data_IF_687443739921
#
_entry.id   IF_687443739921
#
_cell.length_a   1.000
_cell.length_b   1.000
_cell.length_c   1.000
_cell.angle_alpha   90.00
_cell.angle_beta   90.00
_cell.angle_gamma   90.00
#
_symmetry.space_group_name_H-M   'P 1'
#
loop_
_entity.id
_entity.type
_entity.pdbx_description
1 polymer ?
#
# COMPACT_ATOMS: atom_id res chain seq x y z
N UNK A 1 20.32 21.64 24.26
CA UNK A 1 19.71 20.48 24.43
C UNK A 1 18.54 20.94 22.98
N UNK A 2 18.46 21.63 22.16
CA UNK A 2 18.08 21.37 21.18
C UNK A 2 17.86 20.53 19.74
N UNK A 3 19.32 20.54 19.66
CA UNK A 3 19.53 19.54 18.55
C UNK A 3 19.21 18.62 18.30
N UNK A 4 19.17 17.58 19.57
CA UNK A 4 18.83 16.45 20.11
C UNK A 4 16.99 15.75 20.33
N UNK A 5 16.78 17.33 20.55
CA UNK A 5 15.31 17.32 20.15
C UNK A 5 14.74 17.76 18.13
N UNK A 6 15.05 18.52 17.70
CA UNK A 6 15.18 18.23 15.93
C UNK A 6 15.86 16.76 15.57
N UNK A 7 16.68 16.05 15.98
CA UNK A 7 16.80 15.12 15.29
C UNK A 7 16.21 13.88 16.31
N UNK A 8 15.40 13.71 17.23
CA UNK A 8 14.33 12.82 17.36
C UNK A 8 12.83 13.16 16.55
N UNK A 9 12.61 14.59 16.79
CA UNK A 9 11.95 15.06 15.94
C UNK A 9 11.60 15.02 14.56
N UNK A 10 13.07 14.61 13.45
CA UNK A 10 13.03 14.36 12.23
C UNK A 10 12.95 12.92 12.49
N UNK A 11 13.46 11.99 13.58
CA UNK A 11 13.48 10.65 13.33
C UNK A 11 12.42 10.08 13.06
N UNK A 12 11.33 10.46 14.11
CA UNK A 12 9.85 10.46 14.40
C UNK A 12 9.07 11.01 12.88
N UNK A 13 9.38 11.67 12.47
CA UNK A 13 8.73 11.84 11.19
C UNK A 13 9.43 10.98 9.72
N UNK A 14 10.92 10.85 10.08
CA UNK A 14 10.58 9.18 9.05
C UNK A 14 10.48 8.25 9.60
N UNK A 15 10.39 7.67 11.06
CA UNK A 15 9.67 6.61 11.30
C UNK A 15 7.80 6.75 10.35
N UNK A 16 7.79 7.68 10.99
CA UNK A 16 5.99 7.94 10.77
C UNK A 16 5.87 7.90 8.80
N UNK A 17 6.87 8.49 7.89
CA UNK A 17 6.79 8.02 6.98
C UNK A 17 7.17 6.97 6.00
N UNK A 18 7.41 6.00 7.02
CA UNK A 18 7.37 4.40 6.62
C UNK A 18 6.17 4.10 6.99
N UNK A 19 4.85 4.56 7.93
CA UNK A 19 3.85 4.32 7.99
C UNK A 19 2.49 4.85 6.68
N UNK A 20 3.73 5.03 5.61
CA UNK A 20 3.09 5.43 4.04
C UNK A 20 1.98 4.06 3.92
N UNK A 21 0.33 4.24 4.19
CA UNK A 21 -0.48 2.78 3.78
C UNK A 21 0.09 2.52 2.78
N UNK A 22 0.36 0.81 2.57
CA UNK A 22 0.59 0.39 1.38
C UNK A 22 -0.52 0.60 1.03
N UNK A 23 -1.15 1.81 -0.33
CA UNK A 23 -1.72 1.60 -1.45
C UNK A 23 -1.31 1.50 -2.81
N UNK A 24 -0.44 0.21 -2.68
CA UNK A 24 0.18 0.23 -4.02
C UNK A 24 -0.95 0.39 -5.15
N UNK A 25 -0.90 1.31 -6.01
CA UNK A 25 -1.36 1.03 -7.66
C UNK A 25 -1.40 -0.34 -7.79
N UNK A 26 -3.07 -0.77 -8.43
CA UNK A 26 -2.87 -1.78 -9.16
C UNK A 26 -2.89 -1.34 -10.82
N UNK A 27 -1.79 -1.33 -11.32
CA UNK A 27 -1.66 -0.75 -13.16
C UNK A 27 -2.67 -1.46 -13.88
N UNK A 28 -2.89 -2.57 -13.05
CA UNK A 28 -3.17 -3.77 -14.46
C UNK A 28 -5.04 -3.27 -14.14
N UNK A 29 -5.56 -2.90 -13.25
CA UNK A 29 -6.54 -2.38 -12.78
C UNK A 29 -7.23 -1.25 -14.00
N UNK A 30 -6.56 -0.64 -14.10
CA UNK A 30 -6.86 0.30 -15.14
C UNK A 30 -6.93 -0.09 -16.54
N UNK A 31 -6.25 -1.58 -17.03
CA UNK A 31 -6.66 -1.90 -18.00
C UNK A 31 -8.22 -2.29 -18.50
N UNK A 32 -8.79 -2.86 -17.25
CA UNK A 32 -10.00 -3.73 -16.76
C UNK A 32 -11.33 -2.58 -16.63
N UNK A 33 -10.78 -1.45 -16.58
CA UNK A 33 -11.91 -0.12 -16.13
C UNK A 33 -12.53 0.53 -18.01
N UNK A 34 -13.86 -0.05 -17.79
CA UNK A 34 -14.77 0.46 -18.68
C UNK A 34 -15.85 1.24 -18.20
N UNK A 35 -16.12 2.38 -18.97
CA UNK A 35 -17.23 2.80 -18.53
C UNK A 35 -18.64 1.85 -19.15
N UNK A 36 -19.28 1.81 -18.48
CA UNK A 36 -21.17 1.47 -18.27
C UNK A 36 -22.13 2.25 -17.81
N UNK A 37 -23.01 1.83 -18.79
CA UNK A 37 -24.17 2.65 -19.19
C UNK A 37 -25.10 2.65 -17.15
N UNK A 38 -24.72 1.59 -16.77
CA UNK A 38 -25.43 1.71 -15.03
C UNK A 38 -24.65 0.49 -14.52
N UNK A 39 -24.42 0.72 -13.14
CA UNK A 39 -24.21 -0.42 -12.06
C UNK A 39 -24.98 -1.85 -11.99
N UNK A 40 -24.95 -2.65 -11.45
CA UNK A 40 -25.95 -3.37 -11.04
C UNK A 40 -26.90 -3.05 -9.98
N UNK A 41 -27.82 -2.92 -9.76
CA UNK A 41 -29.02 -2.78 -8.80
C UNK A 41 -29.09 -3.94 -7.78
N UNK A 42 -28.52 -5.32 -7.56
CA UNK A 42 -28.79 -5.98 -6.63
C UNK A 42 -27.90 -7.78 -6.88
N UNK A 43 -27.96 -8.47 -6.11
CA UNK A 43 -26.83 -9.34 -5.89
C UNK A 43 -26.99 -10.10 -6.82
N UNK A 44 -28.26 -10.10 -7.81
CA UNK A 44 -27.97 -11.03 -8.74
C UNK A 44 -27.34 -10.49 -9.85
N UNK A 45 -27.58 -9.87 -10.24
CA UNK A 45 -27.99 -9.00 -11.05
C UNK A 45 -25.89 -8.65 -10.75
N UNK A 46 -25.29 -8.13 -10.01
CA UNK A 46 -23.90 -8.13 -9.30
C UNK A 46 -23.11 -9.31 -9.89
N UNK A 47 -23.71 -10.75 -9.40
CA UNK A 47 -23.33 -11.67 -9.57
C UNK A 47 -23.05 -12.55 -11.22
N UNK A 48 -24.31 -12.15 -11.87
CA UNK A 48 -24.40 -12.07 -13.54
C UNK A 48 -22.66 -11.04 -13.87
N UNK A 49 -23.06 -10.03 -13.39
CA UNK A 49 -22.02 -8.96 -13.97
C UNK A 49 -20.61 -9.38 -13.75
N UNK A 50 -20.38 -9.74 -12.68
CA UNK A 50 -19.16 -10.25 -12.02
C UNK A 50 -18.56 -11.78 -12.90
N UNK A 51 -19.33 -12.21 -13.15
CA UNK A 51 -19.47 -13.59 -14.17
C UNK A 51 -18.61 -12.88 -15.13
N UNK A 52 -19.80 -12.52 -15.74
CA UNK A 52 -19.22 -11.76 -17.36
C UNK A 52 -17.81 -11.21 -17.44
N UNK A 53 -17.66 -10.47 -16.28
CA UNK A 53 -16.52 -9.68 -16.34
C UNK A 53 -15.13 -10.40 -16.29
N UNK A 54 -15.47 -11.61 -15.63
CA UNK A 54 -14.05 -12.73 -15.92
C UNK A 54 -12.97 -12.21 -14.43
N UNK A 55 -12.86 -11.37 -14.03
CA UNK A 55 -11.82 -10.87 -13.33
C UNK A 55 -10.77 -11.82 -12.96
N UNK A 56 -10.99 -13.13 -12.28
CA UNK A 56 -10.44 -14.40 -12.07
C UNK A 56 -9.26 -14.74 -12.82
N UNK A 57 -9.78 -14.65 -14.40
CA UNK A 57 -9.27 -14.96 -15.13
C UNK A 57 -7.91 -14.33 -16.02
N UNK A 58 -8.19 -12.92 -15.13
CA UNK A 58 -6.98 -11.84 -15.94
C UNK A 58 -6.14 -12.16 -15.35
N UNK A 59 -4.80 -12.03 -15.77
CA UNK A 59 -3.42 -12.02 -14.81
C UNK A 59 -3.22 -11.04 -14.35
N UNK A 60 -3.10 -10.68 -13.11
CA UNK A 60 -2.45 -9.73 -12.13
C UNK A 60 -1.14 -9.99 -11.56
N UNK A 61 -0.62 -8.60 -10.97
CA UNK A 61 0.47 -9.40 -9.98
C UNK A 61 -0.30 -8.07 -8.51
N UNK A 62 -1.59 -7.86 -8.75
CA UNK A 62 -2.24 -7.22 -7.54
C UNK A 62 -2.20 -8.27 -6.70
N UNK A 63 -2.44 -7.76 -5.33
CA UNK A 63 -2.95 -8.48 -4.05
C UNK A 63 -4.67 -9.40 -4.16
N UNK A 64 -5.11 -8.82 -4.83
CA UNK A 64 -6.30 -9.43 -5.18
C UNK A 64 -7.17 -8.72 -6.57
N UNK A 65 -8.09 -9.63 -7.23
CA UNK A 65 -8.47 -8.69 -8.38
C UNK A 65 -10.13 -9.26 -8.52
N UNK A 66 -10.92 -8.56 -8.18
CA UNK A 66 -12.14 -8.23 -7.61
C UNK A 66 -13.18 -7.78 -8.54
N UNK A 67 -14.56 -8.38 -8.74
CA UNK A 67 -14.92 -7.56 -9.56
C UNK A 67 -15.39 -6.29 -8.83
N UNK A 68 -15.94 -5.09 -9.37
CA UNK A 68 -16.24 -3.53 -9.14
C UNK A 68 -16.94 -2.91 -9.99
N UNK A 69 -17.85 -2.42 -9.57
CA UNK A 69 -19.17 -1.53 -10.40
C UNK A 69 -19.43 -0.68 -9.33
N UNK A 70 -19.09 0.57 -9.99
CA UNK A 70 -18.63 1.79 -9.20
C UNK A 70 -18.94 2.92 -9.41
N UNK A 71 -19.26 4.86 -8.71
CA UNK A 71 -18.76 6.07 -9.94
C UNK A 71 -17.44 6.28 -10.28
N UNK A 72 -17.36 6.94 -10.77
CA UNK A 72 -15.98 7.58 -10.98
C UNK A 72 -15.80 8.39 -10.42
N UNK A 73 -14.14 9.29 -9.98
CA UNK A 73 -14.15 10.10 -9.49
C UNK A 73 -14.93 12.07 -9.32
N UNK A 74 -15.37 11.82 -10.77
CA UNK A 74 -16.50 13.21 -11.12
C UNK A 74 -18.44 12.86 -11.07
N UNK A 75 -18.32 11.38 -10.06
CA UNK A 75 -19.78 11.17 -9.66
C UNK A 75 -20.94 11.43 -11.27
N UNK A 76 -20.28 11.19 -12.33
CA UNK A 76 -21.17 11.59 -13.54
C UNK A 76 -20.96 9.91 -14.27
N UNK A 77 -20.10 9.32 -14.37
CA UNK A 77 -20.25 8.25 -14.72
C UNK A 77 -19.93 6.73 -13.50
N UNK A 78 -20.37 6.02 -14.25
CA UNK A 78 -20.52 4.27 -13.66
C UNK A 78 -18.99 3.52 -14.78
N UNK A 79 -18.06 3.26 -13.32
CA UNK A 79 -17.35 2.24 -13.93
C UNK A 79 -17.02 0.99 -13.70
N UNK A 80 -17.00 0.36 -14.49
CA UNK A 80 -16.93 -1.59 -14.26
C UNK A 80 -15.13 -1.83 -14.63
N UNK A 81 -14.74 -2.46 -13.33
CA UNK A 81 -12.98 -2.73 -13.18
C UNK A 81 -13.03 -4.01 -12.40
N UNK A 82 -11.97 -4.58 -12.51
CA UNK A 82 -10.90 -5.38 -12.19
C UNK A 82 -10.37 -4.75 -11.34
N UNK A 83 -10.35 -4.94 -10.04
CA UNK A 83 -9.08 -4.20 -8.91
C UNK A 83 -9.17 -5.27 -7.39
N UNK A 84 -8.06 -4.42 -6.94
CA UNK A 84 -8.04 -5.05 -5.46
C UNK A 84 -9.49 -4.78 -4.31
N UNK A 85 -9.81 -4.98 -3.48
CA UNK A 85 -10.58 -5.31 -2.74
C UNK A 85 -10.55 -4.12 -1.79
N UNK A 86 -10.71 -3.05 -1.92
CA UNK A 86 -11.11 -1.66 -0.63
C UNK A 86 -11.68 -2.18 0.32
N UNK A 87 -11.16 -1.49 1.52
CA UNK A 87 -12.39 -1.04 2.29
C UNK A 87 -12.73 -0.03 2.66
N UNK A 88 -13.53 0.84 2.53
CA UNK A 88 -14.26 2.40 2.01
C UNK A 88 -14.47 2.54 3.26
N UNK A 89 -14.25 3.77 3.60
CA UNK A 89 -14.25 4.79 5.15
C UNK A 89 -14.94 5.40 4.81
N UNK A 90 -15.44 6.24 5.50
CA UNK A 90 -16.79 7.25 6.19
C UNK A 90 -17.91 7.62 5.59
N UNK A 91 -19.01 6.65 5.71
CA UNK A 91 -19.85 6.99 4.91
C UNK A 91 -20.05 8.22 3.73
N UNK A 92 -19.44 7.40 2.50
CA UNK A 92 -19.25 7.38 1.52
C UNK A 92 -19.09 6.61 0.50
N UNK A 93 -19.56 6.96 -0.97
CA UNK A 93 -19.49 5.80 -2.36
C UNK A 93 -18.11 5.68 -2.38
N UNK A 94 -17.91 4.20 -2.65
CA UNK A 94 -17.06 3.49 -3.38
C UNK A 94 -16.61 4.32 -4.91
N UNK A 95 -15.70 4.86 -5.35
CA UNK A 95 -15.31 5.18 -6.49
C UNK A 95 -13.77 4.55 -7.31
N UNK A 96 -13.97 4.52 -8.44
CA UNK A 96 -12.53 4.34 -9.15
C UNK A 96 -12.15 5.71 -9.57
N UNK A 97 -10.97 5.83 -9.25
CA UNK A 97 -9.76 6.78 -9.38
C UNK A 97 -8.86 6.00 -10.47
N UNK A 98 -9.55 7.21 -11.71
CA UNK A 98 -8.85 6.90 -13.07
C UNK A 98 -7.07 7.23 -13.14
N UNK A 99 -6.81 8.53 -12.30
CA UNK A 99 -5.59 8.64 -12.14
C UNK A 99 -4.62 7.58 -10.93
N UNK A 100 -5.70 7.27 -9.82
CA UNK A 100 -4.89 6.30 -8.81
C UNK A 100 -5.18 5.53 -9.35
N UNK A 101 -5.70 4.76 -10.31
CA UNK A 101 -5.84 3.29 -11.09
C UNK A 101 -5.88 2.71 -10.04
N UNK A 102 -6.93 2.39 -9.24
CA UNK A 102 -7.62 2.42 -7.43
C UNK A 102 -8.53 2.45 -7.16
N UNK A 103 -9.34 1.74 -6.82
CA UNK A 103 -10.66 1.99 -6.07
C UNK A 103 -10.28 2.73 -4.17
N UNK A 104 -10.68 3.37 -4.11
CA UNK A 104 -11.34 4.34 -2.57
C UNK A 104 -12.61 4.86 -2.69
N UNK A 105 -12.55 5.67 -1.42
CA UNK A 105 -13.33 6.47 -1.09
C UNK A 105 -14.04 8.28 -1.46
N UNK A 106 -14.90 8.10 -2.20
CA UNK A 106 -15.49 9.27 -2.84
C UNK A 106 -15.19 10.48 -1.58
N UNK A 107 -14.48 11.26 -0.78
CA UNK A 107 -15.13 12.62 -0.27
C UNK A 107 -16.35 13.43 -0.37
N UNK A 108 -16.92 13.15 -1.63
CA UNK A 108 -17.56 14.02 -2.63
C UNK A 108 -18.60 13.34 -2.49
N UNK A 109 -18.79 12.41 -2.49
CA UNK A 109 -20.00 11.21 -2.75
C UNK A 109 -20.41 11.04 -0.97
N UNK A 110 -21.17 11.63 -0.32
CA UNK A 110 -21.68 11.43 0.98
C UNK A 110 -22.89 10.20 0.92
N UNK A 111 -23.07 9.19 1.48
CA UNK A 111 -23.32 8.09 1.51
C UNK A 111 -24.19 7.94 3.07
N UNK A 112 -25.41 7.83 3.10
CA UNK A 112 -26.48 8.16 4.13
C UNK A 112 -26.86 6.56 4.91
N UNK A 113 -26.60 5.79 3.92
CA UNK A 113 -27.32 4.36 4.20
C UNK A 113 -25.80 3.24 4.20
N UNK A 114 -24.97 3.43 3.23
CA UNK A 114 -24.01 2.62 3.61
C UNK A 114 -23.43 3.30 5.41
N UNK A 115 -23.07 1.45 5.88
CA UNK A 115 -22.32 1.66 6.98
C UNK A 115 -21.15 2.72 7.07
N UNK A 116 -20.19 2.93 8.49
CA UNK A 116 -19.04 3.33 8.22
C UNK A 116 -17.94 3.17 7.22
N UNK A 117 -18.03 1.58 7.75
CA UNK A 117 -16.73 0.60 6.83
C UNK A 117 -17.74 -0.48 6.33
N UNK A 118 -16.97 -0.68 4.35
CA UNK A 118 -17.99 -1.80 3.78
C UNK A 118 -16.76 -2.01 2.85
N UNK A 119 -16.86 -3.52 2.43
CA UNK A 119 -16.08 -4.03 1.31
C UNK A 119 -16.35 -3.28 0.16
N UNK A 120 -15.80 -2.26 -0.75
CA UNK A 120 -15.89 -1.95 -2.49
C UNK A 120 -16.52 -2.90 -3.43
N UNK A 121 -16.39 -4.65 -3.46
CA UNK A 121 -17.00 -5.32 -4.30
C UNK A 121 -18.96 -5.06 -3.87
N UNK A 122 -19.02 -5.00 -2.44
CA UNK A 122 -20.66 -4.69 -1.89
C UNK A 122 -21.31 -2.86 -2.28
N UNK A 123 -20.75 -2.75 -3.14
CA UNK A 123 -20.75 -1.17 -3.51
C UNK A 123 -21.75 -0.70 -4.23
N UNK A 124 -22.69 -2.28 -4.62
CA UNK A 124 -24.27 -2.24 -4.96
C UNK A 124 -25.08 -2.57 -4.11
N UNK A 125 -24.63 -2.96 -3.02
CA UNK A 125 -25.76 -2.49 -1.57
C UNK A 125 -26.12 -1.04 -1.75
N UNK A 126 -25.34 0.11 -2.17
CA UNK A 126 -25.66 0.91 -1.94
C UNK A 126 -26.06 2.16 -3.35
N UNK A 127 -27.32 1.77 -3.22
CA UNK A 127 -27.92 2.45 -4.82
C UNK A 127 -28.07 4.09 -5.20
N UNK A 128 -28.03 4.43 -3.50
CA UNK A 128 -28.05 5.86 -3.70
C UNK A 128 -26.60 6.51 -4.03
N UNK A 129 -25.82 5.85 -4.01
CA UNK A 129 -23.85 6.47 -4.68
C UNK A 129 -24.45 6.62 -6.46
N UNK A 130 -25.25 5.56 -6.74
CA UNK A 130 -25.62 6.04 -8.36
C UNK A 130 -26.57 6.66 -8.64
N UNK A 131 -26.99 7.53 -7.64
CA UNK A 131 -27.81 9.24 -8.00
C UNK A 131 -27.04 10.12 -8.17
N UNK A 132 -25.80 9.78 -7.90
CA UNK A 132 -25.05 11.11 -8.17
C UNK A 132 -24.90 11.25 -9.38
N UNK A 133 -24.86 9.74 -10.43
CA UNK A 133 -24.45 10.10 -11.61
C UNK A 133 -25.73 10.14 -12.73
N UNK A 134 -26.88 9.87 -11.91
CA UNK A 134 -28.55 9.82 -12.47
C UNK A 134 -28.68 11.78 -12.74
N UNK A 135 -28.32 12.30 -10.94
CA UNK A 135 -28.58 13.69 -11.12
C UNK A 135 -27.42 14.45 -11.95
N UNK A 136 -26.00 14.31 -12.06
CA UNK A 136 -25.01 14.45 -12.99
C UNK A 136 -25.40 14.77 -14.46
N UNK A 137 -26.39 13.82 -14.98
CA UNK A 137 -26.94 13.67 -15.88
C UNK A 137 -28.15 13.87 -16.51
N UNK A 138 -28.82 14.56 -15.50
CA UNK A 138 -30.04 15.16 -15.45
C UNK A 138 -30.39 16.29 -16.89
N UNK A 139 -31.22 16.25 -17.18
CA UNK A 139 -31.16 17.55 -18.21
C UNK A 139 -31.16 18.74 -17.11
N UNK A 140 -30.71 20.29 -17.86
CA UNK A 140 -30.71 20.70 -16.96
C UNK A 140 -32.35 21.57 -17.04
N UNK A 141 -33.29 20.97 -16.40
CA UNK A 141 -34.49 21.76 -16.31
C UNK A 141 -34.37 22.81 -15.58
N UNK A 142 -34.25 24.20 -16.14
CA UNK A 142 -34.13 25.57 -15.66
C UNK A 142 -35.77 25.83 -15.29
N UNK A 143 -35.81 25.30 -14.17
CA UNK A 143 -37.47 25.82 -13.10
C UNK A 143 -37.14 27.34 -12.82
N UNK A 144 -37.80 28.27 -14.21
CA UNK A 144 -38.23 29.61 -13.91
C UNK A 144 -39.33 29.41 -13.36
N UNK A 145 -39.63 29.69 -11.46
CA UNK A 145 -40.99 29.86 -11.26
C UNK A 145 -41.57 30.80 -11.96
N UNK A 146 -42.56 30.78 -12.40
CA UNK A 146 -43.66 31.42 -13.03
C UNK A 146 -44.88 31.32 -12.36
N UNK A 147 -45.30 31.94 -11.41
CA UNK A 147 -47.32 31.43 -10.55
C UNK A 147 -47.86 32.02 -11.62
N UNK A 148 -48.95 31.34 -12.22
CA UNK A 148 -50.03 31.79 -12.79
C UNK A 148 -50.90 30.72 -12.96
N UNK A 149 -52.11 30.16 -12.44
CA UNK A 149 -53.09 29.94 -13.15
C UNK A 149 -53.72 29.37 -14.18
N UNK A 150 -54.04 28.35 -13.77
CA UNK A 150 -55.21 27.68 -14.70
C UNK A 150 -55.93 27.80 -16.00
N UNK A 151 -55.17 27.30 -17.18
CA UNK A 151 -57.06 26.28 -17.93
C UNK A 151 -56.25 25.23 -18.45
N UNK A 152 -57.31 24.40 -18.75
CA UNK A 152 -57.99 22.91 -19.21
C UNK A 152 -57.31 22.43 -20.70
N UNK A 153 -56.85 21.70 -21.37
CA UNK A 153 -57.50 21.13 -22.17
C UNK A 153 -56.44 20.89 -23.33
N UNK A 154 -56.48 19.31 -23.63
CA UNK A 154 -56.12 18.67 -24.75
C UNK A 154 -54.83 17.87 -25.17
N UNK A 155 -55.02 16.37 -25.15
CA UNK A 155 -54.39 15.31 -25.90
C UNK A 155 -53.29 15.49 -27.32
N UNK A 156 -52.20 15.66 -27.34
CA UNK A 156 -52.24 15.11 -28.46
C UNK A 156 -50.93 14.29 -28.08
N UNK A 157 -51.11 12.78 -28.80
CA UNK A 157 -50.23 11.94 -29.38
C UNK A 157 -49.25 12.37 -30.43
N UNK A 158 -47.95 12.34 -29.97
CA UNK A 158 -46.86 12.25 -31.36
C UNK A 158 -46.00 10.99 -30.77
N UNK A 159 -46.56 9.81 -31.69
CA UNK A 159 -45.56 8.82 -32.30
C UNK A 159 -44.51 9.08 -33.48
N UNK A 160 -43.36 9.08 -33.20
CA UNK A 160 -42.39 9.34 -34.12
C UNK A 160 -40.97 8.57 -33.35
N UNK A 161 -40.88 7.53 -33.24
CA UNK A 161 -39.89 6.45 -34.62
C UNK A 161 -38.84 6.68 -33.99
N UNK A 162 -37.76 5.44 -34.06
CA UNK A 162 -36.45 5.72 -34.12
C UNK A 162 -36.04 5.47 -35.33
N UNK A 163 -34.68 6.17 -35.86
CA UNK A 163 -34.04 6.18 -36.38
C UNK A 163 -32.41 5.81 -35.92
N UNK A 164 -32.32 4.34 -36.39
CA UNK A 164 -30.77 4.09 -36.54
C UNK A 164 -30.01 4.93 -37.34
N UNK A 165 -28.78 5.12 -36.52
CA UNK A 165 -28.01 6.04 -37.41
C UNK A 165 -26.30 5.40 -37.42
N UNK A 166 -26.91 4.46 -37.86
CA UNK A 166 -24.86 3.76 -38.22
C UNK A 166 -24.43 4.70 -39.12
N UNK A 167 -23.15 5.56 -38.32
CA UNK A 167 -22.27 6.05 -39.66
C UNK A 167 -21.07 6.08 -38.69
N UNK A 168 -19.96 5.32 -39.48
CA UNK A 168 -18.69 5.45 -39.63
C UNK A 168 -17.54 6.43 -38.38
N UNK A 169 -17.03 5.25 -37.97
CA UNK A 169 -15.14 5.50 -38.12
C UNK A 169 -14.47 6.67 -38.97
N UNK A 170 -13.91 7.88 -38.30
CA UNK A 170 -13.03 8.74 -38.55
C UNK A 170 -11.95 8.90 -36.87
N UNK A 171 -10.65 9.25 -38.32
CA UNK A 171 -9.47 8.48 -37.47
C UNK A 171 -9.18 9.26 -36.00
N UNK A 172 -8.18 8.21 -35.69
CA UNK A 172 -7.45 8.63 -34.56
C UNK A 172 -6.72 10.18 -34.62
N UNK A 173 -7.33 11.55 -33.62
CA UNK A 173 -6.36 11.94 -33.96
C UNK A 173 -4.97 12.04 -32.48
N UNK A 174 -4.10 11.56 -33.09
CA UNK A 174 -2.44 11.50 -32.59
C UNK A 174 -2.70 12.76 -31.41
N UNK A 175 -2.71 12.39 -30.64
CA UNK A 175 -2.45 13.74 -29.31
C UNK A 175 -0.47 14.07 -29.54
N UNK A 176 -0.81 14.68 -30.88
CA UNK A 176 0.98 14.99 -30.61
C UNK A 176 1.30 15.58 -29.31
N UNK A 177 2.74 14.84 -28.93
CA UNK A 177 3.26 14.51 -27.75
C UNK A 177 3.55 16.62 -27.61
N UNK A 178 3.03 17.14 -27.13
CA UNK A 178 3.50 18.37 -25.91
C UNK A 178 4.64 18.22 -25.39
N UNK A 179 5.82 17.68 -26.06
CA UNK A 179 7.21 18.04 -25.48
C UNK A 179 7.09 19.38 -24.85
N UNK A 180 7.10 19.09 -23.73
CA UNK A 180 6.95 20.62 -22.61
C UNK A 180 8.65 21.05 -22.70
N UNK A 181 9.21 21.35 -23.45
CA UNK A 181 10.54 22.16 -22.84
C UNK A 181 9.91 23.34 -22.32
N UNK A 182 10.20 22.95 -20.60
CA UNK A 182 10.06 23.93 -20.32
C UNK A 182 10.18 23.31 -18.11
N UNK A 183 11.74 23.06 -18.03
CA UNK A 183 12.24 23.26 -16.56
C UNK A 183 13.39 21.94 -16.75
N UNK A 184 14.51 23.38 -16.46
CA UNK A 184 15.69 22.53 -15.96
C UNK A 184 16.49 23.72 -14.91
N UNK A 185 15.93 24.26 -14.05
CA UNK A 185 16.22 24.97 -13.19
C UNK A 185 15.99 24.56 -11.90
N UNK A 186 14.70 24.44 -11.44
CA UNK A 186 14.04 23.47 -10.60
C UNK A 186 14.56 22.35 -10.13
N UNK A 187 14.64 21.64 -10.82
CA UNK A 187 15.10 20.06 -10.76
C UNK A 187 16.36 20.28 -10.11
N UNK A 188 17.53 20.73 -10.66
CA UNK A 188 18.87 21.31 -10.86
C UNK A 188 18.83 21.73 -9.08
N UNK A 189 18.12 23.22 -8.98
CA UNK A 189 18.38 23.39 -7.22
C UNK A 189 17.95 22.61 -6.71
N UNK A 190 16.84 21.54 -6.34
CA UNK A 190 16.60 20.60 -5.51
C UNK A 190 17.45 19.56 -5.27
N UNK A 191 18.39 19.13 -6.88
CA UNK A 191 19.57 18.52 -6.72
C UNK A 191 20.30 18.51 -5.50
N UNK A 192 20.57 19.66 -6.35
CA UNK A 192 21.96 20.58 -4.90
C UNK A 192 21.74 20.41 -3.35
N UNK A 193 20.06 21.16 -3.30
CA UNK A 193 19.98 21.40 -2.38
C UNK A 193 19.69 19.86 -1.09
N UNK A 194 19.22 18.89 -1.69
CA UNK A 194 19.46 17.46 -0.99
C UNK A 194 21.20 17.21 -1.39
N UNK A 195 21.89 17.06 -2.63
CA UNK A 195 23.25 17.23 -2.01
C UNK A 195 24.12 17.35 -0.82
N UNK A 196 23.59 18.78 -1.00
CA UNK A 196 24.63 19.92 0.34
C UNK A 196 23.99 18.85 1.88
N UNK A 197 22.56 19.12 1.90
CA UNK A 197 21.96 18.66 2.77
C UNK A 197 22.29 17.13 3.08
N UNK A 198 22.76 16.18 2.26
CA UNK A 198 23.40 14.72 2.51
C UNK A 198 24.75 14.73 2.84
N UNK A 199 25.47 15.93 2.73
CA UNK A 199 27.04 16.23 2.89
C UNK A 199 26.66 16.72 4.05
N UNK A 200 26.29 17.85 4.66
CA UNK A 200 25.97 18.50 5.72
C UNK A 200 25.85 17.13 6.99
N UNK A 201 24.86 15.94 6.32
CA UNK A 201 24.69 15.53 7.60
C UNK A 201 25.81 14.28 7.38
N UNK A 202 26.83 14.13 6.57
CA UNK A 202 27.80 13.01 6.55
C UNK A 202 28.70 13.79 7.53
N UNK A 203 28.95 14.88 7.64
CA UNK A 203 30.07 16.17 8.33
C UNK A 203 29.79 15.58 9.99
N UNK A 204 28.42 15.75 10.08
CA UNK A 204 27.84 16.26 11.38
C UNK A 204 27.60 14.54 11.76
N UNK A 205 27.57 13.58 11.27
CA UNK A 205 27.85 11.92 11.58
C UNK A 205 28.92 11.77 12.08
N UNK A 206 29.90 12.27 10.70
CA UNK A 206 31.25 12.10 10.78
C UNK A 206 32.46 12.94 12.22
N UNK A 207 31.67 13.96 12.60
CA UNK A 207 32.08 14.66 13.77
C UNK A 207 31.74 14.07 15.00
N UNK A 208 30.59 13.89 15.25
CA UNK A 208 29.82 13.34 16.01
C UNK A 208 30.18 11.89 16.46
N UNK A 209 30.96 10.82 15.49
CA UNK A 209 31.45 9.72 15.41
C UNK A 209 32.83 9.73 16.50
N UNK A 210 33.13 11.07 15.75
CA UNK A 210 34.69 10.64 16.49
C UNK A 210 34.41 11.33 18.38
N UNK A 211 33.78 12.37 18.52
CA UNK A 211 33.59 12.77 20.06
C UNK A 211 32.65 11.36 20.66
N UNK A 212 32.39 10.65 19.70
CA UNK A 212 31.98 9.13 20.79
C UNK A 212 32.69 8.04 20.47
N UNK A 213 33.59 8.31 20.05
CA UNK A 213 34.80 7.02 20.03
C UNK A 213 35.60 7.81 20.76
N UNK A 214 36.04 8.81 20.93
CA UNK A 214 36.78 9.42 22.17
C UNK A 214 36.37 9.20 23.71
N UNK A 215 34.94 9.28 23.39
CA UNK A 215 34.29 9.36 25.06
C UNK A 215 34.67 7.17 25.19
N UNK A 216 34.16 6.87 24.31
CA UNK A 216 34.33 4.71 24.57
C UNK A 216 35.55 4.60 24.59
N UNK A 217 36.32 5.55 23.97
CA UNK A 217 37.56 4.97 24.69
C UNK A 217 38.41 5.25 25.78
N UNK A 218 38.05 6.67 26.32
CA UNK A 218 38.04 6.91 27.96
C UNK A 218 37.73 6.11 29.12
N UNK A 219 36.43 5.77 28.68
CA UNK A 219 35.26 4.72 29.17
C UNK A 219 36.02 3.07 29.16
N UNK A 220 36.72 2.22 28.28
CA UNK A 220 37.50 1.14 27.93
C UNK A 220 38.53 1.83 28.87
N UNK A 221 39.40 2.67 28.78
CA UNK A 221 40.81 3.33 28.96
C UNK A 221 40.44 2.61 30.56
N UNK A 222 39.01 2.98 31.19
CA UNK A 222 39.14 3.35 32.49
C UNK A 222 38.65 1.36 33.36
N UNK A 223 37.83 0.44 32.24
CA UNK A 223 37.58 -0.11 32.95
C UNK A 223 38.79 -1.30 32.57
N UNK A 224 39.88 -0.73 31.92
CA UNK A 224 40.93 -1.90 31.77
C UNK A 224 41.88 -1.96 32.94
N UNK A 225 42.15 -0.09 33.33
CA UNK A 225 42.67 0.15 34.49
C UNK A 225 42.04 -0.66 36.25
N UNK A 226 40.57 -1.05 35.79
CA UNK A 226 40.18 -1.66 37.04
C UNK A 226 40.28 -3.18 37.22
N UNK A 227 40.50 -3.42 35.56
CA UNK A 227 40.21 -4.67 35.53
C UNK A 227 41.88 -5.43 36.03
N UNK A 228 42.85 -4.63 35.85
CA UNK A 228 44.39 -4.88 36.23
C UNK A 228 44.45 -4.80 37.88
N UNK A 229 43.76 -3.83 38.41
CA UNK A 229 43.72 -4.05 40.17
C UNK A 229 43.17 -5.75 40.83
N UNK A 230 42.04 -5.78 39.57
CA UNK A 230 41.13 -7.04 40.42
C UNK A 230 41.78 -8.36 40.12
N UNK A 231 42.50 -8.60 38.85
CA UNK A 231 43.47 -9.88 38.76
C UNK A 231 44.57 -9.93 39.42
N UNK A 232 45.09 -9.50 40.08
CA UNK A 232 45.89 -9.43 41.08
C UNK A 232 46.01 -10.10 42.40
N UNK A 233 44.47 -9.48 42.80
CA UNK A 233 43.47 -10.51 44.40
C UNK A 233 42.76 -11.36 44.25
N UNK A 234 42.76 -12.17 42.71
CA UNK A 234 41.79 -13.53 42.12
C UNK A 234 42.55 -14.73 42.11
N UNK A 235 43.64 -14.74 41.60
CA UNK A 235 44.11 -15.61 40.70
C UNK A 235 44.75 -16.58 41.96
N UNK A 236 44.68 -16.35 43.15
CA UNK A 236 45.43 -17.42 44.42
C UNK A 236 44.34 -18.07 44.95
N UNK A 237 43.22 -17.80 45.06
CA UNK A 237 41.92 -18.63 46.04
C UNK A 237 41.27 -19.57 45.08
N UNK A 238 41.18 -19.18 43.23
CA UNK A 238 40.72 -20.29 43.12
C UNK A 238 41.14 -21.57 42.09
N UNK A 239 41.99 -21.22 41.91
CA UNK A 239 43.11 -22.57 41.32
C UNK A 239 43.39 -23.58 41.87
N UNK A 240 42.70 -23.43 43.24
CA UNK A 240 43.63 -24.73 44.44
C UNK A 240 42.21 -25.62 44.31
N UNK A 241 40.80 -24.96 43.65
CA UNK A 241 39.69 -26.33 44.30
C UNK A 241 39.31 -26.59 43.14
N UNK A 242 39.43 -26.47 41.38
CA UNK A 242 39.26 -26.94 40.31
C UNK A 242 39.73 -28.15 40.63
N UNK A 243 41.00 -28.41 40.31
CA UNK A 243 41.65 -29.83 40.18
C UNK A 243 41.55 -31.26 40.93
N UNK A 244 40.34 -31.50 41.81
CA UNK A 244 40.68 -32.15 42.39
C UNK A 244 39.38 -33.50 41.98
N UNK A 245 38.08 -32.56 41.59
CA UNK A 245 36.86 -33.60 41.76
C UNK A 245 36.82 -34.30 40.63
N UNK A 246 37.10 -35.40 40.42
CA UNK A 246 36.53 -36.36 39.30
C UNK A 246 35.06 -36.56 38.39
N UNK A 247 34.00 -35.96 39.32
CA UNK A 247 33.01 -36.30 39.43
C UNK A 247 32.65 -35.51 38.27
N UNK A 248 33.17 -34.10 38.30
CA UNK A 248 32.47 -32.68 37.25
C UNK A 248 33.45 -33.31 35.77
N UNK A 249 34.40 -33.97 35.93
CA UNK A 249 35.24 -34.46 34.39
C UNK A 249 34.51 -35.02 34.11
N UNK A 250 34.17 -36.51 34.20
CA UNK A 250 33.34 -37.14 33.91
C UNK A 250 31.92 -36.50 33.35
N UNK A 251 31.53 -36.16 34.58
CA UNK A 251 30.26 -35.65 33.62
C UNK A 251 30.23 -33.88 32.02
N UNK A 252 31.43 -33.71 32.38
CA UNK A 252 32.22 -32.78 31.20
C UNK A 252 32.61 -34.13 29.80
N UNK A 253 32.59 -34.82 30.24
CA UNK A 253 33.23 -36.01 28.92
C UNK A 253 31.70 -36.29 28.33
N UNK A 254 30.76 -37.16 29.37
CA UNK A 254 29.78 -37.56 29.43
C UNK A 254 28.90 -36.60 28.25
N UNK A 255 28.95 -35.22 28.25
CA UNK A 255 28.18 -34.22 27.58
C UNK A 255 28.68 -33.91 26.53
N UNK A 256 30.51 -34.11 25.79
CA UNK A 256 31.11 -33.83 24.74
C UNK A 256 30.06 -34.87 24.16
N UNK A 257 30.24 -36.13 24.83
CA UNK A 257 30.11 -37.16 23.80
C UNK A 257 28.45 -37.47 23.22
N UNK A 258 27.49 -36.93 24.02
CA UNK A 258 26.06 -36.43 23.53
C UNK A 258 26.08 -36.07 22.64
N UNK A 259 26.89 -34.29 22.33
CA UNK A 259 26.71 -33.44 21.09
C UNK A 259 27.45 -34.63 20.43
N UNK A 260 28.58 -34.60 20.34
CA UNK A 260 29.24 -35.43 18.85
C UNK A 260 28.08 -36.61 18.04
N UNK A 261 26.90 -37.32 18.97
CA UNK A 261 26.06 -38.61 18.35
C UNK A 261 25.24 -37.72 17.87
N UNK A 262 24.53 -36.18 18.18
CA UNK A 262 23.89 -35.54 17.36
C UNK A 262 24.56 -34.68 16.25
N UNK A 263 25.27 -34.55 16.23
CA UNK A 263 26.16 -33.86 15.16
C UNK A 263 26.27 -34.80 14.03
N UNK A 264 26.63 -36.33 14.19
CA UNK A 264 26.61 -37.29 13.60
C UNK A 264 25.31 -37.66 12.61
N UNK A 265 24.28 -37.62 13.63
CA UNK A 265 22.47 -38.22 13.25
C UNK A 265 22.35 -36.92 11.93
N UNK A 266 22.43 -35.69 12.67
CA UNK A 266 22.43 -34.25 11.82
C UNK A 266 22.65 -34.70 10.48
N UNK A 267 23.93 -34.94 9.82
CA UNK A 267 24.86 -34.94 9.14
C UNK A 267 23.89 -36.30 8.02
N UNK A 268 24.06 -37.57 8.61
CA UNK A 268 23.00 -38.56 7.53
C UNK A 268 22.21 -38.49 7.00
N UNK A 269 21.31 -37.13 7.90
CA UNK A 269 20.01 -37.01 7.54
C UNK A 269 19.84 -36.32 6.27
N UNK A 270 20.94 -35.38 6.00
CA UNK A 270 21.06 -34.55 5.07
C UNK A 270 21.63 -35.23 3.40
N UNK A 271 22.05 -36.56 3.37
CA UNK A 271 22.53 -36.97 2.68
C UNK A 271 21.57 -37.98 1.89
N UNK A 272 20.85 -38.12 2.65
CA UNK A 272 19.35 -39.04 2.01
C UNK A 272 18.42 -37.97 1.73
N UNK A 273 18.89 -36.75 1.53
CA UNK A 273 17.02 -35.83 1.20
C UNK A 273 18.57 -35.19 -0.19
N UNK A 274 19.62 -35.43 -0.74
CA UNK A 274 20.06 -34.93 -1.70
C UNK A 274 20.19 -36.30 -3.00
N UNK A 275 19.90 -37.55 -2.60
CA UNK A 275 19.69 -38.27 -3.40
C UNK A 275 18.28 -38.76 -4.35
N UNK A 276 17.40 -38.21 -3.58
CA UNK A 276 15.65 -38.73 -3.71
C UNK A 276 15.81 -36.93 -4.90
N UNK A 277 16.30 -36.30 -5.30
CA UNK A 277 16.10 -34.92 -6.16
C UNK A 277 16.97 -34.94 -7.62
N UNK A 278 17.05 -36.34 -7.80
CA UNK A 278 18.06 -36.54 -8.99
C UNK A 278 17.43 -37.59 -9.93
N UNK A 279 16.72 -37.92 -9.71
CA UNK A 279 15.87 -39.52 -10.60
C UNK A 279 14.57 -38.53 -10.52
N UNK A 280 13.87 -37.62 -11.43
CA UNK A 280 12.70 -36.97 -11.41
C UNK A 280 12.76 -36.01 -12.88
#
# INVERSE_FOLDING_TARGET
MKLNRLVLDCLILIAFSKVYVNSSACYESAATATKVKSCPQNHEEWTKAAVKKGCGEISHACSSFEYHCVINAWRNETIEVCAPKWIVHGYVCAEYSQGGKRIQGNEKAACKHCPSYYPSNESFKYQECYEYVKNANAPLTTQLTTESTDMESTTQEIVYSSSSMTHKEGPARSFQNIESQNTPRHFTIIAICVAVGLAAIVVVFTVKRQSWIDKIFSYLKRIISQSEESTMGKTESVTKKIVEDPEIQNCLLEKETQIQDVFFKLNESSDNINSNAVSS
#
